data_IF_368074674385
#
_entry.id   IF_368074674385
#
_cell.length_a   1.000
_cell.length_b   1.000
_cell.length_c   1.000
_cell.angle_alpha   90.00
_cell.angle_beta   90.00
_cell.angle_gamma   90.00
#
_symmetry.space_group_name_H-M   'P 1'
#
loop_
_entity.id
_entity.type
_entity.pdbx_description
1 polymer ?
#
# COMPACT_ATOMS: atom_id res chain seq x y z
N UNK A 1 -19.07 7.64 10.97
CA UNK A 1 -18.18 7.77 9.76
C UNK A 1 -17.45 6.45 9.65
N UNK A 2 -18.37 6.13 8.33
CA UNK A 2 -17.79 4.67 8.05
C UNK A 2 -16.69 4.81 6.91
N UNK A 3 -15.57 4.63 7.61
CA UNK A 3 -13.74 5.12 7.04
C UNK A 3 -14.18 3.56 6.36
N UNK A 4 -12.92 3.44 5.40
CA UNK A 4 -13.27 2.31 4.57
C UNK A 4 -13.15 0.87 5.22
N UNK A 5 -12.90 -0.46 4.45
CA UNK A 5 -12.83 -1.44 5.06
C UNK A 5 -11.53 -1.58 5.85
N UNK A 6 -11.04 -1.83 6.56
CA UNK A 6 -10.05 -1.95 7.51
C UNK A 6 -9.54 -3.06 6.89
N UNK A 7 -8.46 -3.45 6.17
CA UNK A 7 -7.09 -5.00 6.38
C UNK A 7 -6.51 -4.20 4.86
N UNK A 8 -6.27 -5.40 4.08
CA UNK A 8 -5.02 -5.06 2.92
C UNK A 8 -5.45 -5.07 2.10
N UNK A 9 -4.81 -3.59 1.48
CA UNK A 9 -5.06 -3.91 -0.32
C UNK A 9 -3.94 -4.15 -1.44
N UNK A 10 -3.93 -4.96 -2.18
CA UNK A 10 -2.85 -6.04 -2.79
C UNK A 10 -2.95 -5.43 -4.09
N UNK A 11 -1.82 -4.58 -4.58
CA UNK A 11 -1.58 -4.02 -6.31
C UNK A 11 -2.25 -5.12 -6.81
N UNK A 12 -2.59 -5.07 -8.09
CA UNK A 12 -2.71 -5.90 -8.91
C UNK A 12 -1.20 -6.55 -10.13
N UNK A 13 -0.79 -5.04 -9.92
CA UNK A 13 0.74 -5.01 -10.89
C UNK A 13 1.86 -5.63 -10.09
N UNK A 14 2.29 -6.77 -10.13
CA UNK A 14 4.25 -7.18 -9.48
C UNK A 14 5.11 -6.26 -9.93
N UNK A 15 5.65 -5.56 -9.09
CA UNK A 15 7.26 -5.67 -9.36
C UNK A 15 8.22 -6.65 -9.15
N UNK A 16 8.90 -6.79 -10.35
CA UNK A 16 9.70 -7.93 -10.84
C UNK A 16 11.30 -7.05 -10.20
N UNK A 17 12.35 -7.93 -9.18
CA UNK A 17 13.44 -7.17 -9.20
C UNK A 17 14.41 -8.46 -9.51
N UNK A 18 15.20 -8.09 -10.24
CA UNK A 18 16.83 -9.12 -10.29
C UNK A 18 17.75 -9.00 -8.86
N UNK A 19 18.62 -9.99 -8.59
CA UNK A 19 19.63 -9.85 -7.82
C UNK A 19 20.40 -10.84 -8.54
N UNK A 20 21.58 -10.51 -9.12
CA UNK A 20 23.06 -10.85 -8.80
C UNK A 20 23.36 -11.39 -7.88
N UNK A 21 23.74 -13.18 -8.34
CA UNK A 21 24.33 -13.55 -7.02
C UNK A 21 25.48 -14.44 -8.01
N UNK A 22 26.67 -14.15 -7.63
CA UNK A 22 27.92 -15.04 -8.38
C UNK A 22 27.47 -15.98 -9.43
N UNK A 23 27.22 -15.49 -10.54
CA UNK A 23 26.90 -15.67 -12.06
C UNK A 23 25.68 -16.04 -12.01
N UNK A 24 24.67 -16.40 -11.11
CA UNK A 24 23.26 -16.63 -11.18
C UNK A 24 22.61 -15.38 -11.56
N UNK A 25 21.21 -15.16 -11.75
CA UNK A 25 20.27 -14.05 -11.56
C UNK A 25 19.27 -15.24 -10.86
N UNK A 26 18.80 -14.04 -9.51
CA UNK A 26 17.37 -14.34 -8.62
C UNK A 26 16.42 -13.64 -8.99
N UNK A 27 15.17 -14.15 -9.82
CA UNK A 27 14.26 -13.32 -9.90
C UNK A 27 13.40 -13.52 -8.90
N UNK A 28 12.60 -12.37 -8.18
CA UNK A 28 11.53 -12.03 -7.38
C UNK A 28 10.38 -11.07 -7.97
N UNK A 29 8.96 -11.85 -7.72
CA UNK A 29 8.53 -10.97 -7.88
C UNK A 29 7.07 -9.95 -6.61
N UNK A 30 7.22 -8.91 -6.51
CA UNK A 30 6.49 -9.11 -5.19
C UNK A 30 5.81 -7.46 -5.81
N UNK A 31 4.73 -7.50 -4.29
CA UNK A 31 3.11 -6.73 -4.70
C UNK A 31 3.75 -5.76 -3.88
N UNK A 32 2.73 -4.33 -4.33
CA UNK A 32 2.56 -3.29 -3.03
C UNK A 32 1.13 -3.24 -2.16
N UNK A 33 1.51 -3.42 -1.09
CA UNK A 33 0.14 -3.63 -0.22
C UNK A 33 -0.05 -2.52 1.00
N UNK A 34 -0.98 -1.73 1.02
CA UNK A 34 -1.79 -0.83 1.77
C UNK A 34 -2.37 -1.74 2.69
N UNK A 35 -2.41 -1.42 3.77
CA UNK A 35 -2.61 -1.71 5.11
C UNK A 35 -3.45 -0.56 5.87
N UNK A 36 -4.46 -0.79 6.07
CA UNK A 36 -5.81 0.37 6.81
C UNK A 36 -6.18 0.11 7.87
N UNK A 37 -6.27 0.65 8.67
CA UNK A 37 -6.52 0.83 10.18
C UNK A 37 -6.91 1.85 10.70
N UNK A 38 -7.99 1.93 11.13
CA UNK A 38 -8.96 3.10 11.24
C UNK A 38 -8.28 4.26 10.48
N UNK A 39 -7.60 5.09 11.27
CA UNK A 39 -7.28 6.22 10.18
C UNK A 39 -5.70 6.67 9.86
N UNK A 40 -4.79 4.92 10.20
CA UNK A 40 -3.44 4.80 9.63
C UNK A 40 -3.56 4.05 8.77
N UNK A 41 -2.36 4.15 7.99
CA UNK A 41 -2.21 4.19 6.69
C UNK A 41 -0.64 3.24 6.87
N UNK A 42 -0.34 2.37 6.30
CA UNK A 42 0.93 1.58 6.18
C UNK A 42 1.28 0.77 4.51
N UNK A 43 2.14 0.79 4.14
CA UNK A 43 2.54 -0.16 2.78
C UNK A 43 3.64 -0.57 2.95
N UNK A 44 3.25 -1.72 2.59
CA UNK A 44 4.89 -2.57 2.28
C UNK A 44 4.77 -3.06 1.01
N UNK A 45 6.02 -4.25 0.69
CA UNK A 45 5.73 -5.03 -0.34
C UNK A 45 6.31 -6.55 -0.09
N UNK A 46 5.63 -7.22 -0.94
CA UNK A 46 5.63 -8.89 -0.09
C UNK A 46 5.03 -9.78 -1.18
N UNK A 47 5.74 -10.95 -1.46
CA UNK A 47 4.63 -11.69 -2.34
C UNK A 47 2.88 -11.64 -2.23
N UNK A 48 2.35 -11.74 -3.31
CA UNK A 48 0.87 -11.58 -2.87
C UNK A 48 0.19 -11.83 -1.90
N UNK A 49 0.15 -12.97 -1.45
CA UNK A 49 -0.47 -13.60 -0.50
C UNK A 49 -0.05 -13.32 1.01
N UNK A 50 0.86 -12.50 1.32
CA UNK A 50 1.58 -11.73 2.27
C UNK A 50 0.65 -10.99 3.49
N UNK A 51 0.25 -10.68 4.17
CA UNK A 51 -0.57 -10.13 5.22
C UNK A 51 -0.39 -10.38 6.50
N UNK A 52 0.75 -10.72 6.73
CA UNK A 52 1.15 -11.19 8.41
C UNK A 52 1.86 -9.47 9.10
N UNK A 53 2.13 -8.52 7.98
CA UNK A 53 2.62 -7.15 8.91
C UNK A 53 0.89 -6.39 9.27
N UNK A 54 -0.24 -6.68 8.70
CA UNK A 54 -1.23 -6.45 8.90
C UNK A 54 -1.93 -6.54 10.96
N UNK A 55 -1.65 -7.80 10.93
CA UNK A 55 -1.49 -7.87 12.30
C UNK A 55 -0.65 -7.42 13.40
N UNK A 56 1.09 -6.97 12.92
CA UNK A 56 1.19 -6.44 13.49
C UNK A 56 1.91 -5.29 12.74
N UNK A 57 0.60 -4.14 12.69
CA UNK A 57 0.77 -2.82 12.28
C UNK A 57 2.29 -2.21 12.65
N UNK A 58 2.51 -2.42 13.27
CA UNK A 58 3.81 -1.36 14.37
C UNK A 58 5.07 -1.83 13.49
N UNK A 59 4.84 -2.73 12.89
CA UNK A 59 6.03 -3.66 12.36
C UNK A 59 6.62 -3.00 11.09
N UNK A 60 5.49 -2.51 10.54
CA UNK A 60 5.26 -1.54 9.06
C UNK A 60 5.93 -0.26 9.05
N UNK A 61 7.72 -0.04 8.04
CA UNK A 61 8.66 1.18 8.25
C UNK A 61 7.70 1.91 7.78
N UNK A 62 7.11 2.19 6.87
CA UNK A 62 6.60 3.14 5.96
C UNK A 62 4.74 3.26 6.46
N UNK A 63 4.85 4.11 7.10
CA UNK A 63 3.23 4.24 7.44
C UNK A 63 3.39 5.62 7.76
N UNK A 64 1.98 6.09 7.97
CA UNK A 64 1.35 7.36 8.10
C UNK A 64 -0.01 7.28 8.42
N UNK A 65 -0.88 8.42 7.92
CA UNK A 65 -2.47 8.46 8.32
C UNK A 65 -3.36 9.10 6.90
N UNK A 66 -4.86 8.78 6.90
CA UNK A 66 -5.59 9.04 6.31
C UNK A 66 -5.86 10.66 6.30
N UNK A 67 -5.61 11.36 5.67
CA UNK A 67 -5.66 13.06 5.91
C UNK A 67 -7.65 13.63 5.41
N UNK A 68 -7.89 12.71 4.67
CA UNK A 68 -9.20 12.92 3.80
C UNK A 68 -10.14 12.03 3.54
N UNK A 69 -11.50 11.73 3.42
CA UNK A 69 -12.36 10.71 3.04
C UNK A 69 -13.23 11.55 2.65
N UNK A 70 -13.77 11.76 1.84
CA UNK A 70 -15.31 12.44 0.51
C UNK A 70 -15.66 11.53 -0.10
N UNK A 71 -16.68 11.33 -0.69
CA UNK A 71 -17.42 10.72 -1.96
C UNK A 71 -16.93 9.81 -2.28
N UNK A 72 -16.15 8.78 -1.80
CA UNK A 72 -15.23 7.32 -2.70
C UNK A 72 -13.80 8.04 -2.65
N UNK A 73 -13.00 9.28 -2.72
CA UNK A 73 -12.04 9.62 -2.65
C UNK A 73 -11.29 9.39 -1.35
N UNK A 74 -9.99 9.40 -1.35
CA UNK A 74 -9.22 8.95 -0.02
C UNK A 74 -8.11 9.58 -0.21
N UNK A 75 -7.58 10.40 0.76
CA UNK A 75 -6.38 11.17 1.24
C UNK A 75 -5.28 10.62 1.98
N UNK A 76 -4.45 10.70 2.07
CA UNK A 76 -3.62 9.99 2.93
C UNK A 76 -2.00 10.34 2.18
N UNK A 77 -1.09 10.28 3.49
CA UNK A 77 0.77 10.44 3.41
C UNK A 77 1.19 9.14 4.27
N UNK A 78 2.42 8.68 3.48
CA UNK A 78 3.30 7.75 4.33
C UNK A 78 4.85 8.46 4.70
N UNK A 79 5.03 8.67 5.79
CA UNK A 79 6.43 8.91 5.77
C UNK A 79 7.30 7.54 5.60
N UNK A 80 8.32 8.19 4.20
CA UNK A 80 9.43 7.41 4.29
C UNK A 80 10.78 8.12 5.05
N UNK A 81 11.28 6.75 5.90
CA UNK A 81 12.05 7.16 6.46
C UNK A 81 13.91 7.43 5.96
N UNK A 82 13.65 6.95 5.09
CA UNK A 82 15.43 6.18 4.10
C UNK A 82 15.16 7.95 3.49
N UNK A 83 14.22 8.36 3.28
CA UNK A 83 14.29 9.66 2.03
C UNK A 83 14.37 11.05 3.02
N UNK A 84 13.56 10.88 4.94
CA UNK A 84 12.79 11.44 5.20
C UNK A 84 12.30 12.40 4.71
N UNK A 85 11.27 11.92 3.88
CA UNK A 85 9.87 12.72 3.32
C UNK A 85 8.87 12.09 3.22
N UNK A 86 7.33 12.76 2.98
CA UNK A 86 6.64 12.37 3.06
C UNK A 86 6.35 12.06 1.05
N UNK A 87 5.37 10.68 1.12
CA UNK A 87 4.61 10.06 -0.21
C UNK A 87 3.22 10.61 0.07
N UNK A 88 2.65 11.63 -0.82
CA UNK A 88 1.14 11.58 -0.69
C UNK A 88 0.42 10.73 -1.73
N UNK A 89 -0.56 10.75 -1.32
CA UNK A 89 -1.70 9.55 -2.23
C UNK A 89 -3.05 10.31 -2.35
N UNK A 90 -3.53 9.70 -3.45
CA UNK A 90 -4.66 10.58 -3.90
C UNK A 90 -4.95 8.78 -4.50
N UNK A 91 -6.51 8.47 -3.90
CA UNK A 91 -7.18 7.14 -4.30
C UNK A 91 -8.46 7.53 -4.60
N UNK A 92 -9.07 6.73 -5.43
CA UNK A 92 -10.23 6.43 -5.77
C UNK A 92 -11.19 5.06 -5.53
N UNK A 93 -11.96 5.02 -4.50
CA UNK A 93 -12.50 3.76 -4.39
C UNK A 93 -13.61 3.18 -4.91
N UNK A 94 -13.48 2.09 -5.30
CA UNK A 94 -14.74 1.10 -6.45
C UNK A 94 -15.76 1.59 -4.91
N UNK A 95 -17.46 1.48 -5.67
CA UNK A 95 -18.57 1.24 -4.74
C UNK A 95 -18.83 0.03 -3.83
N UNK A 96 -18.16 -1.05 -4.28
CA UNK A 96 -17.98 -2.29 -3.27
C UNK A 96 -17.02 -1.81 -2.12
N UNK A 97 -16.15 -1.14 -2.47
CA UNK A 97 -14.84 -0.87 -1.19
C UNK A 97 -13.76 -1.58 -1.64
N UNK A 98 -14.37 -2.39 -2.35
CA UNK A 98 -12.86 -3.48 -2.77
C UNK A 98 -12.02 -3.18 -3.50
N UNK A 99 -12.10 -2.26 -4.31
CA UNK A 99 -11.11 -1.27 -5.37
C UNK A 99 -10.53 -0.26 -4.72
N UNK A 100 -9.12 -0.42 -5.11
CA UNK A 100 -8.69 1.29 -4.78
C UNK A 100 -7.76 1.80 -5.61
N UNK A 101 -7.49 2.48 -7.06
CA UNK A 101 -7.35 3.07 -7.63
C UNK A 101 -6.32 4.38 -7.12
N UNK A 102 -4.72 4.17 -7.20
CA UNK A 102 -3.99 5.56 -6.31
C UNK A 102 -3.14 5.74 -7.17
N UNK A 103 -2.88 7.08 -6.92
CA UNK A 103 -1.39 7.98 -7.70
C UNK A 103 -0.78 8.32 -6.33
N UNK A 104 0.18 7.65 -5.97
CA UNK A 104 1.55 8.85 -5.06
C UNK A 104 2.05 9.59 -5.98
N UNK A 105 2.87 10.82 -5.11
CA UNK A 105 3.37 11.36 -5.07
C UNK A 105 5.00 12.31 -4.09
N UNK A 106 5.80 12.08 -4.21
CA UNK A 106 6.53 12.92 -3.38
C UNK A 106 6.52 14.52 -3.01
N UNK A 107 6.09 14.66 -1.93
CA UNK A 107 6.36 16.17 -1.39
C UNK A 107 7.25 16.97 -2.01
N UNK A 108 8.03 16.90 -2.26
CA UNK A 108 9.23 16.97 -3.18
C UNK A 108 9.02 17.55 -4.51
N UNK A 109 8.40 16.83 -4.93
CA UNK A 109 8.32 16.83 -6.82
C UNK A 109 6.37 16.79 -6.71
N UNK A 110 5.96 17.62 -6.03
CA UNK A 110 4.20 17.00 -6.38
C UNK A 110 3.54 17.09 -8.26
N UNK A 111 4.54 17.47 -8.74
CA UNK A 111 3.77 17.18 -10.02
C UNK A 111 3.84 16.36 -10.86
N UNK A 112 5.03 15.09 -10.30
CA UNK A 112 5.60 13.84 -10.71
C UNK A 112 4.84 12.68 -10.37
N UNK A 113 4.17 11.83 -11.04
CA UNK A 113 3.27 11.03 -10.39
C UNK A 113 4.39 9.84 -10.54
N UNK A 114 5.10 9.14 -8.86
CA UNK A 114 5.71 8.26 -8.32
C UNK A 114 5.43 7.09 -8.83
N UNK A 115 4.19 6.99 -8.04
CA UNK A 115 3.04 5.45 -8.45
C UNK A 115 1.95 5.82 -8.81
N UNK A 116 1.51 4.96 -9.33
CA UNK A 116 0.07 4.91 -10.46
C UNK A 116 -0.27 2.91 -10.35
N UNK A 117 -1.37 2.62 -9.39
CA UNK A 117 -1.75 1.68 -9.79
C UNK A 117 -3.06 1.05 -8.97
N UNK A 118 -3.42 0.05 -9.55
CA UNK A 118 -5.02 -0.48 -9.06
C UNK A 118 -4.76 -1.34 -8.15
N UNK A 119 -5.34 -1.51 -6.67
CA UNK A 119 -5.21 -2.41 -5.80
C UNK A 119 -6.69 -3.27 -5.26
N UNK A 120 -6.37 -4.20 -4.93
CA UNK A 120 -7.55 -4.80 -4.71
C UNK A 120 -7.59 -5.74 -3.16
N UNK A 121 -8.62 -5.64 -2.45
CA UNK A 121 -8.70 -5.80 -1.36
C UNK A 121 -8.61 -7.27 -0.77
N UNK A 122 -7.96 -7.52 -0.07
CA UNK A 122 -7.74 -8.78 0.14
C UNK A 122 -8.39 -9.52 1.79
N UNK A 123 -9.25 -10.92 0.98
CA UNK A 123 -10.09 -11.40 2.01
C UNK A 123 -9.26 -11.87 2.51
N UNK A 124 -9.01 -11.54 4.14
CA UNK A 124 -8.02 -12.07 4.92
C UNK A 124 -9.29 -13.39 5.29
N UNK A 125 -9.24 -14.52 4.75
CA UNK A 125 -9.20 -15.98 5.38
C UNK A 125 -8.10 -15.86 6.57
N UNK A 126 -9.01 -15.97 7.68
CA UNK A 126 -9.15 -16.34 9.10
C UNK A 126 -8.70 -17.64 9.21
N UNK A 127 -7.56 -18.26 9.08
CA UNK A 127 -7.50 -20.13 9.38
C UNK A 127 -7.91 -19.43 11.08
N UNK A 128 -8.92 -19.76 11.64
CA UNK A 128 -9.19 -20.13 13.29
C UNK A 128 -8.22 -20.86 13.71
N UNK A 129 -7.26 -20.36 14.05
CA UNK A 129 -6.25 -20.99 14.89
C UNK A 129 -5.79 -20.86 15.92
#
# INVERSE_FOLDING_TARGET
MEILMNGVYTAISPAVYIEQHGGGKIQHTTYGHICIKNMTVGVYFASKNWYKPYFNFESIDLRGEITSFKNNSLEFYVFNFDSDENINFYGIISNDKKKLSLKGWHNSTPDEIFIQDDFEWQDLDYLQV
#
